data_IF_470722080333
#
_entry.id   IF_470722080333
#
_cell.length_a   1.000
_cell.length_b   1.000
_cell.length_c   1.000
_cell.angle_alpha   90.00
_cell.angle_beta   90.00
_cell.angle_gamma   90.00
#
_symmetry.space_group_name_H-M   'P 1'
#
loop_
_entity.id
_entity.type
_entity.pdbx_description
1 polymer ?
#
# COMPACT_ATOMS: atom_id res chain seq x y z
N UNK A 1 -5.73 17.13 -25.52
CA UNK A 1 -4.92 17.23 -24.38
C UNK A 1 -5.34 18.71 -24.65
N UNK A 2 -6.28 18.79 -23.55
CA UNK A 2 -6.63 20.60 -23.01
C UNK A 2 -5.44 21.49 -22.54
N UNK A 3 -5.23 22.58 -23.23
CA UNK A 3 -3.95 23.86 -22.80
C UNK A 3 -4.11 23.58 -21.32
N UNK A 4 -4.77 23.38 -20.43
CA UNK A 4 -4.48 23.29 -18.85
C UNK A 4 -4.22 22.44 -18.52
N UNK A 5 -4.87 20.79 -19.18
CA UNK A 5 -3.96 19.77 -19.04
C UNK A 5 -2.15 19.68 -18.71
N UNK A 6 -2.09 20.08 -20.25
CA UNK A 6 -0.26 20.24 -20.56
C UNK A 6 0.15 21.24 -19.80
N UNK A 7 -0.48 22.38 -19.53
CA UNK A 7 0.27 23.40 -18.28
C UNK A 7 0.51 22.61 -17.23
N UNK A 8 -0.64 22.04 -16.42
CA UNK A 8 -0.60 21.33 -15.33
C UNK A 8 0.47 19.98 -15.04
N UNK A 9 0.69 18.84 -16.19
CA UNK A 9 1.98 17.93 -16.34
C UNK A 9 2.84 18.67 -16.34
N UNK A 10 2.99 19.48 -17.18
CA UNK A 10 4.53 20.49 -16.96
C UNK A 10 4.75 21.32 -15.47
N UNK A 11 3.81 21.78 -14.53
CA UNK A 11 4.31 22.25 -13.82
C UNK A 11 4.67 21.05 -12.56
N UNK A 12 3.61 19.83 -12.59
CA UNK A 12 4.24 19.12 -11.80
C UNK A 12 5.49 18.50 -11.74
N UNK A 13 5.74 17.99 -12.93
CA UNK A 13 7.25 17.42 -13.51
C UNK A 13 8.19 18.14 -13.21
N UNK A 14 8.54 19.45 -13.24
CA UNK A 14 9.58 20.39 -13.13
C UNK A 14 8.88 21.33 -11.94
N UNK A 15 8.36 21.13 -10.81
CA UNK A 15 8.31 21.69 -9.96
C UNK A 15 8.45 23.13 -9.66
N UNK A 16 7.37 23.75 -10.45
CA UNK A 16 6.56 24.79 -10.12
C UNK A 16 6.03 25.55 -9.00
N UNK A 17 7.07 26.94 -8.88
CA UNK A 17 7.53 28.04 -9.47
C UNK A 17 8.64 27.47 -9.67
N UNK A 18 9.82 27.18 -11.02
CA UNK A 18 10.87 27.23 -10.59
C UNK A 18 11.63 27.84 -12.36
N UNK A 19 12.99 27.89 -12.21
CA UNK A 19 13.95 28.07 -13.49
C UNK A 19 14.11 26.81 -14.18
N UNK A 20 13.82 25.94 -13.66
CA UNK A 20 13.47 24.34 -14.60
C UNK A 20 12.40 24.38 -15.46
N UNK A 21 11.37 24.62 -14.75
CA UNK A 21 10.06 24.81 -15.52
C UNK A 21 10.42 25.90 -16.46
N UNK A 22 10.63 27.10 -16.12
CA UNK A 22 10.58 27.92 -17.29
C UNK A 22 11.27 27.34 -17.91
N UNK A 23 12.42 26.78 -17.82
CA UNK A 23 13.18 25.95 -19.50
C UNK A 23 12.54 24.88 -19.94
N UNK A 24 11.82 24.26 -19.33
CA UNK A 24 10.98 23.19 -19.88
C UNK A 24 9.88 23.82 -20.93
N UNK A 25 9.37 24.90 -20.06
CA UNK A 25 8.21 25.67 -21.37
C UNK A 25 8.95 26.25 -22.34
N UNK A 26 9.90 26.59 -22.41
CA UNK A 26 10.48 27.03 -23.59
C UNK A 26 10.75 26.36 -24.58
N UNK A 27 11.09 24.78 -24.31
CA UNK A 27 11.31 23.76 -25.57
C UNK A 27 9.36 23.34 -26.01
N UNK A 28 8.30 23.88 -25.36
CA UNK A 28 7.31 23.62 -25.60
C UNK A 28 6.72 24.81 -26.81
N UNK A 29 6.05 24.18 -28.04
CA UNK A 29 5.67 24.89 -29.08
C UNK A 29 3.89 25.62 -28.50
N UNK A 30 3.89 26.47 -27.10
CA UNK A 30 2.88 27.00 -26.90
C UNK A 30 2.66 28.48 -26.82
N UNK A 31 3.49 29.19 -27.98
CA UNK A 31 2.85 30.26 -28.60
C UNK A 31 2.72 31.12 -27.04
N UNK A 32 1.88 31.90 -26.98
CA UNK A 32 1.59 33.16 -26.20
C UNK A 32 1.22 31.94 -25.20
N UNK A 33 0.73 31.09 -24.32
CA UNK A 33 0.39 30.87 -23.69
C UNK A 33 1.77 30.72 -22.36
N UNK A 34 3.03 30.42 -23.38
CA UNK A 34 4.34 30.20 -22.92
C UNK A 34 4.63 31.59 -22.05
N UNK A 35 4.27 32.75 -22.81
CA UNK A 35 4.83 34.07 -22.30
C UNK A 35 4.05 33.84 -20.85
N UNK A 36 2.69 33.39 -20.95
CA UNK A 36 1.85 33.44 -19.82
C UNK A 36 2.26 33.09 -18.50
N UNK A 37 2.27 32.32 -18.64
CA UNK A 37 2.93 31.37 -18.08
C UNK A 37 4.73 31.17 -17.09
N UNK A 38 5.18 32.02 -18.22
CA UNK A 38 6.46 32.00 -17.69
C UNK A 38 6.73 33.56 -16.74
N UNK A 39 5.54 34.26 -17.18
CA UNK A 39 5.62 35.49 -16.41
C UNK A 39 4.43 35.17 -14.70
N UNK A 40 3.88 34.46 -15.25
CA UNK A 40 2.94 33.81 -14.07
C UNK A 40 4.13 32.81 -12.82
N UNK A 41 4.94 32.04 -13.34
CA UNK A 41 6.30 31.39 -12.46
C UNK A 41 7.13 32.41 -11.92
N UNK A 42 6.80 34.03 -13.17
CA UNK A 42 8.12 34.70 -12.00
C UNK A 42 6.91 35.36 -11.07
N UNK A 43 5.75 35.32 -11.30
CA UNK A 43 4.99 35.83 -9.96
C UNK A 43 4.61 35.49 -8.42
N UNK A 44 4.85 34.55 -9.09
CA UNK A 44 5.28 33.09 -7.76
C UNK A 44 6.53 33.33 -6.89
N UNK A 45 7.74 33.09 -7.57
CA UNK A 45 8.92 33.25 -7.65
C UNK A 45 9.56 34.32 -7.08
N UNK A 46 8.99 35.63 -7.46
CA UNK A 46 9.52 37.19 -7.05
C UNK A 46 8.44 38.23 -6.17
N UNK A 47 7.53 37.70 -6.21
CA UNK A 47 6.47 38.24 -5.81
C UNK A 47 6.08 39.33 -6.40
N UNK A 48 6.76 40.02 -7.72
CA UNK A 48 6.30 40.84 -8.28
C UNK A 48 4.94 40.87 -9.02
N UNK A 49 3.68 41.76 -8.55
CA UNK A 49 2.59 41.68 -9.57
C UNK A 49 2.25 42.54 -10.95
N UNK A 50 3.67 42.93 -11.24
CA UNK A 50 4.19 43.72 -12.43
C UNK A 50 3.92 42.47 -14.18
N UNK A 51 4.40 41.30 -13.49
CA UNK A 51 4.53 40.00 -14.18
C UNK A 51 2.86 39.82 -14.29
N UNK A 52 1.89 39.44 -13.65
CA UNK A 52 0.45 39.66 -13.81
C UNK A 52 0.15 40.87 -14.56
N UNK A 53 0.25 42.01 -14.24
CA UNK A 53 -0.17 43.52 -15.03
C UNK A 53 0.15 42.83 -16.80
N UNK A 54 1.15 42.50 -16.64
CA UNK A 54 1.89 42.04 -18.13
C UNK A 54 0.73 40.61 -18.59
N UNK A 55 0.38 39.63 -17.96
CA UNK A 55 -0.18 38.74 -19.07
C UNK A 55 -1.26 39.46 -19.18
N UNK A 56 -2.30 40.58 -18.36
CA UNK A 56 -3.78 40.82 -18.63
C UNK A 56 -3.57 41.72 -19.81
N UNK A 57 -1.92 42.56 -20.03
CA UNK A 57 -1.94 43.16 -21.41
C UNK A 57 -2.01 42.31 -22.50
N UNK A 58 -1.41 40.90 -22.18
CA UNK A 58 -0.87 40.30 -23.33
C UNK A 58 -2.00 39.71 -24.35
N UNK A 59 -3.18 39.41 -22.76
CA UNK A 59 -4.56 38.38 -23.01
C UNK A 59 -5.08 39.75 -23.87
N UNK A 60 -5.29 41.01 -23.54
CA UNK A 60 -6.18 41.75 -24.39
C UNK A 60 -5.56 42.23 -25.65
N UNK A 61 -4.93 41.91 -25.84
CA UNK A 61 -4.30 41.66 -27.33
C UNK A 61 -4.41 40.47 -28.22
N UNK A 62 -5.19 39.54 -27.81
CA UNK A 62 -5.32 38.65 -28.33
C UNK A 62 -6.95 37.98 -28.60
N UNK A 63 -7.18 37.43 -29.61
CA UNK A 63 -8.41 36.66 -30.03
C UNK A 63 -8.56 36.09 -29.26
N UNK A 64 -10.18 36.02 -28.77
CA UNK A 64 -10.77 35.21 -27.37
C UNK A 64 -10.87 33.67 -28.08
N UNK A 65 -10.43 33.03 -26.72
CA UNK A 65 -10.45 31.78 -26.35
C UNK A 65 -10.88 31.28 -24.88
N UNK A 66 -11.82 30.18 -25.17
CA UNK A 66 -12.09 29.82 -23.45
C UNK A 66 -10.99 29.64 -22.79
N UNK A 67 -10.03 29.11 -23.17
CA UNK A 67 -8.74 29.31 -22.37
C UNK A 67 -8.11 30.60 -22.13
N UNK A 68 -8.01 31.69 -22.85
CA UNK A 68 -8.28 32.67 -22.66
C UNK A 68 -8.51 33.34 -21.74
N UNK A 69 -10.02 33.39 -21.50
CA UNK A 69 -10.99 33.65 -20.57
C UNK A 69 -10.67 33.17 -19.40
N UNK A 70 -10.95 32.60 -19.21
CA UNK A 70 -10.27 31.60 -18.02
C UNK A 70 -9.31 32.88 -17.06
N UNK A 71 -7.96 31.75 -17.87
CA UNK A 71 -6.32 32.18 -17.71
C UNK A 71 -6.84 34.08 -17.25
N UNK A 72 -7.89 34.62 -17.74
CA UNK A 72 -7.74 36.21 -17.82
C UNK A 72 -8.42 35.90 -16.08
N UNK A 73 -9.21 35.64 -16.28
CA UNK A 73 -9.88 35.25 -14.77
C UNK A 73 -9.05 34.80 -13.62
N UNK A 74 -7.73 34.11 -13.98
CA UNK A 74 -7.16 33.25 -13.11
C UNK A 74 -6.33 34.62 -12.80
N UNK A 75 -6.21 35.09 -13.78
CA UNK A 75 -4.54 35.81 -13.47
C UNK A 75 -5.06 37.13 -12.62
N UNK A 76 -6.58 37.66 -13.05
CA UNK A 76 -7.30 38.83 -12.50
C UNK A 76 -7.64 38.15 -10.60
N UNK A 77 -7.85 37.39 -10.60
CA UNK A 77 -8.13 36.14 -9.05
C UNK A 77 -6.46 36.93 -8.54
N UNK A 78 -5.49 36.44 -8.80
CA UNK A 78 -4.47 36.34 -8.12
C UNK A 78 -4.09 38.23 -7.85
N UNK A 79 -4.05 39.01 -8.73
CA UNK A 79 -3.89 40.21 -8.66
C UNK A 79 -4.86 41.06 -7.79
N UNK A 80 -6.22 40.91 -7.95
CA UNK A 80 -7.30 41.44 -7.02
C UNK A 80 -7.12 40.64 -5.26
N UNK A 81 -6.48 39.27 -5.07
CA UNK A 81 -7.07 38.62 -3.90
C UNK A 81 -8.27 38.54 -3.78
N UNK A 82 -9.53 38.79 -4.41
CA UNK A 82 -10.53 38.30 -4.17
C UNK A 82 -11.17 37.12 -4.14
N UNK A 83 -11.62 36.96 -2.76
CA UNK A 83 -11.67 35.52 -2.15
C UNK A 83 -13.04 34.85 -3.37
N UNK A 84 -13.61 35.57 -3.39
CA UNK A 84 -14.88 35.20 -3.97
C UNK A 84 -14.80 34.72 -5.62
N UNK A 85 -14.08 35.63 -6.47
CA UNK A 85 -12.82 35.11 -7.75
C UNK A 85 -11.92 33.81 -7.70
N UNK A 86 -11.27 33.79 -6.37
CA UNK A 86 -10.44 33.12 -6.14
C UNK A 86 -11.06 31.43 -6.18
N UNK A 87 -12.52 31.48 -5.45
CA UNK A 87 -13.73 30.29 -5.64
C UNK A 87 -13.78 29.92 -6.64
N UNK A 88 -14.37 30.97 -7.16
CA UNK A 88 -14.81 30.68 -8.91
C UNK A 88 -13.93 30.19 -9.44
N UNK A 89 -12.81 29.98 -9.73
CA UNK A 89 -11.02 29.94 -10.47
C UNK A 89 -11.19 28.54 -10.09
N UNK A 90 -10.68 28.26 -8.88
CA UNK A 90 -10.57 27.15 -8.05
C UNK A 90 -11.23 25.90 -8.52
N UNK A 91 -12.84 26.33 -8.26
CA UNK A 91 -13.54 25.50 -9.11
C UNK A 91 -13.67 25.14 -10.60
N UNK A 92 -13.82 26.05 -11.44
CA UNK A 92 -13.60 25.50 -12.99
C UNK A 92 -12.14 25.26 -13.27
N UNK A 93 -11.27 25.11 -12.37
CA UNK A 93 -9.97 24.14 -12.56
C UNK A 93 -10.08 23.24 -11.48
N UNK A 94 -10.81 22.87 -10.81
CA UNK A 94 -10.87 21.89 -9.92
C UNK A 94 -9.72 20.13 -10.68
N UNK A 95 -9.89 20.39 -12.05
CA UNK A 95 -9.33 18.98 -12.97
C UNK A 95 -7.70 19.51 -12.77
N UNK A 96 -7.24 20.49 -12.39
CA UNK A 96 -6.36 20.42 -12.55
C UNK A 96 -5.24 20.88 -11.36
N UNK A 97 -4.56 19.56 -10.79
CA UNK A 97 -4.15 19.56 -9.90
C UNK A 97 -3.00 21.01 -8.99
N UNK A 98 -1.86 20.97 -10.01
CA UNK A 98 -1.35 21.92 -9.72
C UNK A 98 -1.80 23.58 -9.40
N UNK A 99 -2.86 23.53 -10.29
CA UNK A 99 -3.64 25.05 -10.14
C UNK A 99 -4.67 25.35 -8.58
N UNK A 100 -5.23 24.24 -8.61
CA UNK A 100 -6.18 24.20 -7.13
C UNK A 100 -5.24 24.45 -6.03
N UNK A 101 -3.70 23.46 -5.88
CA UNK A 101 -2.73 23.71 -4.61
C UNK A 101 -2.49 24.75 -4.58
N UNK A 102 -2.25 25.85 -6.04
CA UNK A 102 -1.82 26.92 -5.72
C UNK A 102 -3.11 28.26 -4.92
N UNK A 103 -4.46 27.83 -5.56
CA UNK A 103 -5.14 28.68 -5.03
C UNK A 103 -6.06 28.59 -3.62
N UNK A 104 -5.73 26.91 -3.35
CA UNK A 104 -6.07 26.61 -1.95
C UNK A 104 -5.24 27.42 -1.21
N UNK A 105 -3.46 27.60 -1.84
CA UNK A 105 -2.62 28.21 -0.72
C UNK A 105 -2.80 29.86 -0.83
N UNK A 106 -3.17 30.12 -1.67
CA UNK A 106 -3.50 31.71 -1.87
C UNK A 106 -4.80 31.82 -0.59
N UNK A 107 -5.79 30.86 -0.99
CA UNK A 107 -7.54 31.23 -0.13
C UNK A 107 -6.91 31.03 1.07
N UNK A 108 -5.94 30.21 1.62
CA UNK A 108 -5.33 29.70 3.19
C UNK A 108 -4.38 31.31 3.41
N UNK A 109 -3.55 31.67 2.43
CA UNK A 109 -2.78 32.67 2.68
C UNK A 109 -4.16 34.12 2.99
N UNK A 110 -5.45 34.36 2.97
CA UNK A 110 -6.69 34.75 3.07
C UNK A 110 -7.76 34.59 4.10
N UNK A 111 -7.07 33.45 4.92
CA UNK A 111 -7.79 33.15 6.14
C UNK A 111 -8.94 32.28 5.79
N UNK A 112 -9.62 31.87 4.59
CA UNK A 112 -9.91 31.19 4.11
C UNK A 112 -10.20 29.63 4.13
N UNK A 113 -11.35 29.33 5.27
CA UNK A 113 -11.75 27.64 4.98
C UNK A 113 -11.83 27.06 3.83
N UNK A 114 -10.68 26.58 3.38
CA UNK A 114 -10.58 25.75 2.20
C UNK A 114 -11.64 24.22 1.91
N UNK A 115 -11.50 23.80 3.24
CA UNK A 115 -12.35 22.38 3.98
C UNK A 115 -13.38 22.48 2.98
N UNK A 116 -14.36 23.61 3.45
CA UNK A 116 -15.69 23.94 2.54
C UNK A 116 -15.40 23.94 0.80
N UNK A 117 -14.63 23.96 0.33
CA UNK A 117 -14.34 23.71 -1.11
C UNK A 117 -14.09 22.08 -1.29
N UNK A 118 -13.82 21.32 -0.57
CA UNK A 118 -13.76 19.53 -1.04
C UNK A 118 -14.83 19.08 -0.18
N UNK A 119 -14.24 18.03 -1.48
CA UNK A 119 -15.64 17.00 -1.33
C UNK A 119 -15.03 15.68 -0.42
N UNK A 120 -16.25 16.18 0.80
CA UNK A 120 -16.18 14.91 1.85
C UNK A 120 -16.50 13.67 1.47
N UNK A 121 -15.81 12.92 1.52
CA UNK A 121 -16.02 10.96 1.58
C UNK A 121 -15.83 10.41 2.96
N UNK A 122 -16.70 9.51 2.99
CA UNK A 122 -16.44 8.44 4.19
C UNK A 122 -15.64 7.42 4.09
N UNK A 123 -14.14 6.79 4.40
CA UNK A 123 -14.23 5.42 4.81
C UNK A 123 -14.40 4.76 6.12
N UNK A 124 -15.66 4.21 5.99
CA UNK A 124 -15.45 3.43 7.38
C UNK A 124 -16.27 5.11 8.56
N UNK A 125 -15.10 4.84 9.47
CA UNK A 125 -15.37 6.43 10.16
C UNK A 125 -13.94 7.11 9.71
N UNK A 126 -13.37 7.51 8.75
CA UNK A 126 -12.48 7.98 8.53
C UNK A 126 -13.17 9.11 7.31
N UNK A 127 -12.71 10.35 7.45
CA UNK A 127 -13.25 11.53 6.60
C UNK A 127 -12.27 11.97 5.52
N UNK A 128 -12.51 11.94 4.51
CA UNK A 128 -11.03 11.65 3.36
C UNK A 128 -11.59 13.14 2.45
N UNK A 129 -10.30 14.23 2.72
CA UNK A 129 -11.15 15.61 1.76
C UNK A 129 -10.58 15.55 0.54
N UNK A 130 -11.13 15.71 -0.91
CA UNK A 130 -11.14 15.57 -2.21
C UNK A 130 -11.01 16.98 -2.83
N UNK A 131 -10.10 17.57 -3.68
CA UNK A 131 -9.91 18.37 -4.40
C UNK A 131 -11.11 18.57 -5.68
N UNK A 132 -11.48 17.14 -6.35
CA UNK A 132 -12.25 17.47 -7.21
C UNK A 132 -13.37 15.61 -6.91
N UNK A 133 -14.52 15.75 -7.26
CA UNK A 133 -15.50 15.07 -7.02
C UNK A 133 -15.14 13.57 -8.15
N UNK A 134 -14.89 13.76 -8.87
CA UNK A 134 -13.74 12.31 -9.97
C UNK A 134 -12.95 11.95 -8.99
N UNK A 135 -12.13 12.58 -8.17
CA UNK A 135 -11.36 11.96 -7.67
C UNK A 135 -11.50 10.71 -6.49
N UNK A 136 -12.99 10.91 -6.05
CA UNK A 136 -13.70 10.12 -5.27
C UNK A 136 -14.69 8.76 -6.16
N UNK A 137 -14.49 8.79 -7.56
CA UNK A 137 -14.61 7.89 -8.55
C UNK A 137 -13.33 7.41 -8.63
N UNK A 138 -11.88 7.46 -8.76
CA UNK A 138 -11.00 7.23 -8.85
C UNK A 138 -10.53 6.27 -7.45
N UNK A 139 -10.91 7.02 -6.41
CA UNK A 139 -10.76 6.24 -5.29
C UNK A 139 -11.12 4.81 -4.82
N UNK A 140 -12.94 4.89 -5.25
CA UNK A 140 -13.91 4.11 -4.68
C UNK A 140 -13.17 2.60 -6.10
N UNK A 141 -12.98 3.01 -7.40
CA UNK A 141 -12.54 2.25 -7.98
C UNK A 141 -10.86 1.63 -8.02
N UNK A 142 -10.35 2.30 -7.09
CA UNK A 142 -8.83 1.67 -6.90
C UNK A 142 -7.57 2.44 -7.59
N UNK A 143 -8.33 3.72 -8.78
CA UNK A 143 -7.31 3.43 -9.84
C UNK A 143 -6.56 5.20 -9.31
N UNK A 144 -7.12 5.75 -8.37
CA UNK A 144 -7.07 6.84 -8.27
C UNK A 144 -4.88 6.82 -7.38
N UNK A 145 -4.13 7.87 -8.29
CA UNK A 145 -3.26 7.53 -8.42
C UNK A 145 -2.67 9.00 -7.69
N UNK A 146 -1.85 8.15 -6.24
CA UNK A 146 -0.88 9.33 -4.89
C UNK A 146 0.31 9.49 -5.18
N UNK A 147 0.73 10.69 -5.84
CA UNK A 147 1.85 11.33 -5.74
C UNK A 147 2.51 12.05 -4.20
N UNK A 148 1.33 12.82 -4.31
CA UNK A 148 1.95 14.06 -3.05
C UNK A 148 1.90 13.09 -1.64
N UNK A 149 2.68 14.18 -0.29
CA UNK A 149 3.23 13.50 1.19
C UNK A 149 1.81 14.15 1.78
N UNK A 150 0.95 15.00 0.97
CA UNK A 150 -0.35 15.66 2.40
C UNK A 150 -1.19 14.69 3.15
N UNK A 151 -1.60 14.94 3.86
CA UNK A 151 -2.21 14.37 4.84
C UNK A 151 -3.42 13.55 4.14
N UNK A 152 -4.41 14.19 3.71
CA UNK A 152 -5.58 13.10 3.14
C UNK A 152 -5.10 11.76 1.67
N UNK A 153 -3.73 12.09 1.23
CA UNK A 153 -3.15 11.58 0.19
C UNK A 153 -2.25 10.39 1.12
N UNK A 154 -1.81 10.53 1.99
CA UNK A 154 -1.07 9.70 2.89
C UNK A 154 -2.26 8.46 3.47
N UNK A 155 -3.38 9.43 3.69
CA UNK A 155 -4.54 8.39 4.18
C UNK A 155 -4.91 7.54 3.20
N UNK A 156 -5.63 7.74 1.96
CA UNK A 156 -5.60 6.97 0.35
C UNK A 156 -4.31 6.03 0.52
N UNK A 157 -3.44 5.98 0.50
CA UNK A 157 -2.58 5.34 0.37
C UNK A 157 -2.21 4.26 1.58
N UNK A 158 -2.64 4.63 3.05
CA UNK A 158 -2.96 3.44 4.21
C UNK A 158 -3.77 2.92 3.69
N UNK A 159 -4.88 3.39 3.40
CA UNK A 159 -6.28 2.66 3.22
C UNK A 159 -5.90 1.44 2.02
N UNK A 160 -5.34 1.99 0.72
CA UNK A 160 -5.05 0.91 -0.10
C UNK A 160 -4.24 -0.13 0.07
N UNK A 161 -3.01 0.12 1.16
CA UNK A 161 -1.95 -0.89 1.33
C UNK A 161 -2.37 -2.06 2.38
N UNK A 162 -3.43 -1.40 3.58
CA UNK A 162 -4.08 -2.15 4.29
C UNK A 162 -5.13 -2.81 3.17
N UNK A 163 -5.88 -2.71 2.93
CA UNK A 163 -6.77 -2.80 1.28
C UNK A 163 -6.46 -4.26 0.45
N UNK A 164 -5.46 -3.76 0.24
CA UNK A 164 -4.73 -4.66 -1.12
C UNK A 164 -4.04 -6.17 -0.09
N UNK A 165 -2.91 -5.68 1.20
CA UNK A 165 -2.60 -6.32 2.13
C UNK A 165 -3.60 -7.50 2.59
N UNK A 166 -4.97 -7.35 2.70
CA UNK A 166 -6.22 -7.98 3.26
C UNK A 166 -6.23 -8.81 1.72
N UNK A 167 -6.60 -8.62 0.84
CA UNK A 167 -6.91 -9.19 -0.78
C UNK A 167 -6.12 -10.04 -0.93
N UNK A 168 -4.71 -10.01 -0.37
CA UNK A 168 -3.75 -10.69 -0.85
C UNK A 168 -3.93 -11.73 -0.29
N UNK A 169 -4.53 -11.73 1.30
CA UNK A 169 -4.66 -13.00 2.30
C UNK A 169 -6.00 -13.96 1.71
N UNK A 170 -6.49 -12.64 1.82
CA UNK A 170 -8.11 -13.76 0.88
C UNK A 170 -8.00 -14.43 0.43
N UNK A 171 -7.05 -13.92 -1.06
CA UNK A 171 -6.58 -14.75 -2.27
C UNK A 171 -5.40 -15.82 -1.74
N UNK A 172 -5.20 -15.72 -0.70
CA UNK A 172 -4.14 -17.39 -0.56
C UNK A 172 -4.73 -18.05 0.37
N UNK A 173 -5.78 -18.09 1.71
CA UNK A 173 -6.60 -18.34 2.36
C UNK A 173 -7.45 -19.11 1.23
N UNK A 174 -8.02 -18.43 0.54
CA UNK A 174 -9.44 -18.75 -0.35
C UNK A 174 -8.58 -20.02 -1.51
N UNK A 175 -7.33 -20.06 -1.85
CA UNK A 175 -6.56 -21.08 -2.82
C UNK A 175 -5.74 -22.21 -2.55
N UNK A 176 -5.09 -21.95 -1.08
CA UNK A 176 -4.81 -23.03 -0.28
C UNK A 176 -4.95 -22.93 1.22
N UNK A 177 -5.48 -23.38 1.59
CA UNK A 177 -5.51 -23.14 3.07
C UNK A 177 -4.67 -23.70 3.63
N UNK A 178 -3.94 -24.50 3.48
CA UNK A 178 -3.16 -25.45 4.28
C UNK A 178 -1.62 -25.08 4.44
N UNK A 179 -1.53 -23.44 3.66
CA UNK A 179 0.30 -23.10 3.56
C UNK A 179 0.21 -22.09 4.68
N UNK A 180 -0.08 -22.73 6.36
CA UNK A 180 0.23 -22.25 7.58
C UNK A 180 0.59 -20.80 7.63
N UNK A 181 2.50 -21.49 7.37
CA UNK A 181 3.55 -20.65 7.59
C UNK A 181 3.23 -19.41 6.56
N UNK A 182 2.91 -19.49 5.44
CA UNK A 182 2.71 -18.62 4.83
C UNK A 182 1.57 -17.39 5.15
N UNK A 183 0.64 -17.89 5.54
CA UNK A 183 -0.41 -17.60 5.81
C UNK A 183 -0.36 -16.80 6.90
N UNK A 184 0.45 -16.94 7.61
CA UNK A 184 1.20 -16.26 9.09
C UNK A 184 1.91 -15.58 8.71
N UNK A 185 2.71 -15.52 7.88
CA UNK A 185 3.94 -14.29 7.31
C UNK A 185 3.17 -13.08 6.80
N UNK A 186 1.98 -13.36 5.88
CA UNK A 186 1.05 -12.02 5.25
C UNK A 186 0.15 -12.17 6.47
N UNK A 187 -0.35 -12.51 7.61
CA UNK A 187 -1.23 -12.18 8.16
C UNK A 187 -0.29 -10.93 9.71
N UNK A 188 0.90 -11.18 9.84
CA UNK A 188 2.40 -10.53 10.38
C UNK A 188 2.17 -8.90 9.71
N UNK A 189 2.48 -9.12 8.22
CA UNK A 189 3.10 -7.98 7.43
C UNK A 189 1.26 -7.02 7.23
N UNK A 190 0.11 -8.14 7.49
CA UNK A 190 -1.20 -7.28 7.63
C UNK A 190 -1.40 -6.05 9.00
N UNK A 191 -1.31 -7.46 10.21
CA UNK A 191 -1.18 -6.45 11.44
C UNK A 191 -0.27 -5.84 11.72
N UNK A 192 1.00 -5.05 11.05
CA UNK A 192 2.00 -4.22 11.22
C UNK A 192 1.40 -3.05 10.42
N UNK A 193 1.19 -3.53 9.19
CA UNK A 193 0.13 -2.23 8.68
C UNK A 193 -1.05 -1.42 9.12
N UNK A 194 -1.37 -2.28 9.83
CA UNK A 194 -2.67 -1.84 10.47
C UNK A 194 -2.03 -1.13 11.64
N UNK A 195 -1.08 -1.39 12.67
CA UNK A 195 -0.42 -0.98 13.67
C UNK A 195 0.29 0.61 12.96
N UNK A 196 0.88 0.44 11.78
CA UNK A 196 1.68 1.73 11.52
C UNK A 196 0.50 2.78 11.10
N UNK A 197 -0.68 1.87 10.33
CA UNK A 197 -2.20 3.58 9.90
C UNK A 197 -2.47 3.93 11.39
N UNK A 198 -2.92 3.07 12.17
CA UNK A 198 -3.14 3.53 13.72
C UNK A 198 -2.13 4.40 14.17
N UNK A 199 -0.65 4.42 14.50
CA UNK A 199 0.50 5.31 14.69
C UNK A 199 -0.18 6.56 14.24
N UNK A 200 0.30 6.70 12.50
CA UNK A 200 0.03 7.81 11.99
C UNK A 200 -0.94 8.47 12.23
N UNK A 201 -2.73 8.02 12.52
CA UNK A 201 -3.91 8.75 12.57
C UNK A 201 -3.79 9.17 14.52
N UNK A 202 -3.17 8.81 15.32
CA UNK A 202 -2.72 8.77 16.52
C UNK A 202 -2.11 10.58 16.29
N UNK A 203 -0.53 9.97 15.87
CA UNK A 203 0.29 11.48 15.19
C UNK A 203 -0.65 12.49 14.82
N UNK A 204 -2.19 12.73 13.66
CA UNK A 204 -2.80 13.30 13.37
C UNK A 204 -4.31 13.78 13.81
N UNK A 205 -3.70 13.02 15.46
CA UNK A 205 -4.89 13.42 16.53
C UNK A 205 -6.29 12.74 15.67
N UNK A 206 -6.32 11.67 14.92
CA UNK A 206 -7.61 11.33 14.58
C UNK A 206 -7.49 9.65 15.01
N UNK A 207 -8.64 9.32 15.53
CA UNK A 207 -9.17 7.57 16.17
C UNK A 207 -10.09 7.37 15.00
N UNK A 208 -9.43 6.34 14.69
CA UNK A 208 -11.05 4.76 14.67
C UNK A 208 -11.34 4.19 15.24
N UNK A 209 -12.59 3.78 15.15
CA UNK A 209 -12.87 2.48 15.99
C UNK A 209 -12.90 1.13 14.98
N UNK A 210 -13.46 1.13 13.33
CA UNK A 210 -12.95 0.54 12.82
C UNK A 210 -11.67 -0.18 12.52
N UNK A 211 -10.50 0.84 12.72
CA UNK A 211 -9.06 0.07 12.63
C UNK A 211 -8.59 -0.91 14.05
N UNK A 212 -9.25 -0.33 15.01
CA UNK A 212 -8.64 -1.01 16.11
C UNK A 212 -9.82 -2.14 16.20
N UNK A 213 -11.00 -2.23 15.32
CA UNK A 213 -11.43 -3.52 15.28
C UNK A 213 -11.00 -4.29 14.50
N UNK A 214 -10.41 -3.87 13.56
CA UNK A 214 -9.54 -4.66 12.18
C UNK A 214 -8.60 -5.10 12.71
N UNK A 215 -7.43 -4.18 14.12
CA UNK A 215 -6.09 -4.74 14.75
C UNK A 215 -6.66 -5.94 15.42
N UNK A 216 -7.79 -5.84 16.34
CA UNK A 216 -7.63 -6.48 17.36
C UNK A 216 -8.22 -7.89 16.58
N UNK A 217 -9.13 -8.01 15.45
CA UNK A 217 -9.48 -9.08 14.73
C UNK A 217 -8.50 -9.67 13.97
N UNK A 218 -7.22 -9.07 13.32
CA UNK A 218 -5.91 -9.70 13.01
C UNK A 218 -5.61 -9.86 13.41
N UNK A 219 -4.73 -9.32 14.92
CA UNK A 219 -3.89 -10.10 16.01
C UNK A 219 -4.90 -11.44 16.84
N UNK A 220 -5.98 -11.64 16.84
CA UNK A 220 -6.77 -13.06 17.06
C UNK A 220 -6.61 -13.99 15.40
N UNK A 221 -6.54 -13.34 14.15
CA UNK A 221 -6.35 -14.27 13.60
C UNK A 221 -4.46 -14.59 13.36
N UNK A 222 -4.02 -13.70 13.63
CA UNK A 222 -2.41 -14.59 14.03
C UNK A 222 -1.93 -15.31 14.85
N UNK A 223 -2.58 -15.39 15.94
CA UNK A 223 -2.54 -15.85 17.55
C UNK A 223 -2.92 -17.05 16.65
N UNK A 224 -4.03 -17.52 15.88
CA UNK A 224 -5.02 -18.67 15.34
C UNK A 224 -3.68 -19.58 14.83
N UNK A 225 -3.47 -18.82 13.82
CA UNK A 225 -2.26 -19.65 12.84
C UNK A 225 -0.71 -19.30 13.11
N UNK A 226 -0.58 -18.62 14.48
CA UNK A 226 0.83 -19.20 15.35
C UNK A 226 0.71 -20.67 15.86
N UNK A 227 -0.43 -20.92 16.53
CA UNK A 227 -0.97 -21.70 17.58
C UNK A 227 -1.22 -23.10 16.31
N UNK A 228 -1.49 -22.90 15.31
CA UNK A 228 -1.90 -23.85 14.48
C UNK A 228 -0.26 -24.08 13.44
N UNK A 229 0.66 -23.37 13.23
CA UNK A 229 1.85 -23.55 12.91
C UNK A 229 2.59 -24.31 14.31
N UNK A 230 2.34 -24.35 15.08
CA UNK A 230 3.14 -25.11 16.70
C UNK A 230 2.15 -26.52 16.18
N UNK A 231 1.54 -26.85 15.51
CA UNK A 231 0.90 -27.75 15.41
C UNK A 231 -0.25 -27.98 16.21
N UNK A 232 -0.98 -27.19 17.47
CA UNK A 232 -2.07 -26.96 18.43
C UNK A 232 -3.46 -26.61 18.15
N UNK A 233 -4.44 -27.30 17.91
CA UNK A 233 -5.98 -27.05 17.12
C UNK A 233 -6.38 -25.99 18.41
N UNK A 234 -7.09 -24.65 18.00
CA UNK A 234 -7.93 -24.54 18.78
C UNK A 234 -9.30 -24.97 18.33
N UNK A 235 -10.12 -25.58 19.66
CA UNK A 235 -11.50 -26.10 19.26
C UNK A 235 -12.46 -25.48 19.35
N UNK A 236 -12.82 -23.98 19.69
CA UNK A 236 -13.53 -23.00 19.44
C UNK A 236 -13.03 -21.85 18.85
N UNK A 237 -11.91 -21.50 17.97
CA UNK A 237 -11.89 -20.11 17.57
C UNK A 237 -12.87 -19.23 16.88
N UNK A 238 -13.41 -17.94 17.30
CA UNK A 238 -14.60 -17.02 16.64
C UNK A 238 -13.57 -16.48 15.72
N UNK A 239 -14.14 -16.60 14.11
CA UNK A 239 -13.61 -16.12 13.00
C UNK A 239 -13.92 -14.25 12.92
N UNK A 240 -13.06 -13.39 13.57
CA UNK A 240 -13.26 -12.09 13.04
C UNK A 240 -14.31 -11.73 12.35
N UNK A 241 -15.39 -11.05 12.37
CA UNK A 241 -16.10 -10.12 11.07
C UNK A 241 -15.29 -9.79 10.13
N UNK A 242 -14.39 -9.32 9.89
CA UNK A 242 -13.45 -8.88 9.05
C UNK A 242 -13.21 -9.81 8.57
N UNK A 243 -12.80 -10.85 8.83
CA UNK A 243 -12.40 -12.17 7.63
C UNK A 243 -13.38 -13.76 7.46
N UNK A 244 -14.73 -12.90 7.55
CA UNK A 244 -16.13 -13.47 7.35
C UNK A 244 -16.11 -14.71 6.17
N UNK A 245 -15.71 -13.43 5.11
CA UNK A 245 -15.33 -14.02 3.87
C UNK A 245 -14.46 -15.49 3.01
N UNK A 246 -14.00 -15.60 3.87
CA UNK A 246 -12.86 -16.52 4.37
C UNK A 246 -13.11 -17.56 5.46
N UNK A 247 -14.16 -17.72 6.17
CA UNK A 247 -14.30 -18.17 7.24
C UNK A 247 -13.89 -19.99 7.23
N UNK A 248 -14.71 -20.24 6.03
CA UNK A 248 -14.47 -21.57 5.87
C UNK A 248 -13.22 -22.39 5.36
N UNK A 249 -12.52 -21.60 5.00
CA UNK A 249 -11.58 -22.03 4.35
C UNK A 249 -10.43 -21.68 5.77
N UNK A 250 -10.47 -20.68 6.41
CA UNK A 250 -9.99 -20.84 8.00
C UNK A 250 -10.12 -22.29 9.00
N UNK A 251 -11.35 -22.33 8.84
CA UNK A 251 -11.99 -23.30 9.79
C UNK A 251 -11.14 -24.81 8.70
N UNK A 252 -10.92 -24.90 7.61
CA UNK A 252 -10.31 -26.22 7.17
C UNK A 252 -8.89 -25.96 7.24
N UNK A 253 -7.83 -24.96 7.11
CA UNK A 253 -6.97 -24.80 7.73
C UNK A 253 -6.37 -25.99 8.99
N UNK A 254 -7.31 -25.70 9.57
CA UNK A 254 -6.92 -26.76 10.88
C UNK A 254 -7.22 -28.38 10.37
N UNK A 255 -7.91 -28.83 9.70
CA UNK A 255 -8.23 -30.03 9.38
C UNK A 255 -6.93 -30.56 8.31
N UNK A 256 -6.62 -29.54 7.68
CA UNK A 256 -5.19 -30.30 7.08
C UNK A 256 -4.42 -30.83 7.97
N UNK A 257 -4.35 -30.51 9.33
CA UNK A 257 -2.80 -30.59 9.92
C UNK A 257 -2.95 -32.26 10.49
N UNK A 258 -4.80 -33.00 10.17
CA UNK A 258 -4.73 -33.92 11.10
C UNK A 258 -4.23 -34.99 9.84
N UNK A 259 -3.98 -34.98 8.35
CA UNK A 259 -3.49 -35.69 7.66
C UNK A 259 -2.23 -35.64 6.87
N UNK A 260 -1.42 -34.58 7.26
CA UNK A 260 0.01 -34.50 7.13
C UNK A 260 0.54 -35.00 8.35
N UNK A 261 0.32 -35.31 9.40
CA UNK A 261 0.53 -35.64 10.61
C UNK A 261 0.54 -37.37 10.26
N UNK A 262 -0.95 -38.02 10.11
CA UNK A 262 -0.87 -39.15 9.69
C UNK A 262 0.20 -39.40 8.19
N UNK A 263 -0.21 -38.96 7.32
CA UNK A 263 1.09 -39.15 5.89
C UNK A 263 2.56 -38.74 6.30
N UNK A 264 3.22 -37.88 7.09
CA UNK A 264 4.50 -37.95 7.83
C UNK A 264 4.71 -39.11 8.39
N UNK A 265 3.74 -39.50 9.37
CA UNK A 265 3.86 -40.71 10.29
C UNK A 265 3.95 -42.00 9.51
N UNK A 266 3.45 -42.49 8.65
CA UNK A 266 3.54 -42.97 7.58
C UNK A 266 4.44 -42.78 6.66
N UNK A 267 5.29 -42.09 6.45
CA UNK A 267 6.10 -41.95 5.36
C UNK A 267 7.39 -42.48 6.12
N UNK A 268 7.64 -41.66 6.83
CA UNK A 268 8.90 -42.06 8.88
C UNK A 268 8.47 -43.52 9.15
N UNK A 269 7.40 -44.47 8.92
CA UNK A 269 7.65 -45.82 9.65
C UNK A 269 7.51 -46.30 8.21
N UNK A 270 7.29 -46.36 6.79
CA UNK A 270 7.92 -46.63 5.80
C UNK A 270 9.80 -47.01 5.33
N UNK A 271 9.95 -45.28 5.92
CA UNK A 271 11.27 -45.38 5.42
C UNK A 271 12.01 -46.29 6.59
N UNK A 272 11.70 -46.65 7.99
CA UNK A 272 12.37 -46.90 9.00
C UNK A 272 12.21 -48.66 8.88
N UNK A 273 10.58 -48.95 8.31
CA UNK A 273 10.28 -50.46 7.99
C UNK A 273 11.55 -50.52 6.62
N UNK A 274 11.73 -50.09 5.86
CA UNK A 274 12.64 -50.14 4.84
C UNK A 274 14.03 -50.46 5.40
N UNK A 275 14.66 -49.82 6.34
CA UNK A 275 15.84 -49.59 6.89
C UNK A 275 16.50 -51.06 7.80
N UNK A 276 15.09 -51.25 8.57
CA UNK A 276 15.30 -52.55 9.04
C UNK A 276 14.48 -54.06 8.47
N UNK A 277 14.19 -53.28 7.53
CA UNK A 277 13.92 -54.60 6.37
C UNK A 277 15.16 -55.28 5.34
N UNK A 278 16.35 -54.68 5.51
CA UNK A 278 17.58 -55.28 5.39
C UNK A 278 17.83 -55.36 5.89
N UNK A 279 17.67 -57.02 5.98
CA UNK A 279 18.22 -58.17 7.01
C UNK A 279 19.10 -58.12 6.11
N UNK A 280 20.40 -58.00 5.71
CA UNK A 280 21.40 -58.65 5.35
C UNK A 280 21.48 -59.89 6.57
N UNK A 281 20.92 -61.06 5.87
CA UNK A 281 21.35 -62.00 6.74
C UNK A 281 22.78 -62.76 7.11
N UNK A 282 23.53 -62.15 8.22
CA UNK A 282 24.45 -62.56 8.39
C UNK A 282 24.85 -63.62 9.63
N UNK A 283 24.97 -64.24 8.69
CA UNK A 283 25.62 -65.89 9.39
C UNK A 283 26.61 -65.70 10.47
N UNK A 284 26.49 -65.21 12.03
CA UNK A 284 27.39 -64.95 12.89
C UNK A 284 27.74 -66.06 13.23
N UNK A 285 28.96 -66.62 12.97
CA UNK A 285 29.24 -67.87 13.76
C UNK A 285 29.79 -67.91 15.00
N UNK A 286 28.68 -68.47 16.36
CA UNK A 286 28.53 -68.56 17.40
C UNK A 286 29.93 -68.90 17.84
N UNK A 287 31.13 -68.58 18.25
CA UNK A 287 32.07 -68.18 19.08
C UNK A 287 32.17 -67.05 20.56
N UNK A 288 32.33 -67.89 21.72
CA UNK A 288 32.30 -66.96 22.87
C UNK A 288 33.28 -66.04 23.08
N UNK A 289 34.47 -66.13 22.34
CA UNK A 289 35.59 -65.25 22.51
C UNK A 289 35.84 -63.72 21.56
N UNK A 290 34.83 -63.82 21.01
CA UNK A 290 34.99 -62.80 19.89
C UNK A 290 34.41 -61.02 20.52
N UNK A 291 33.80 -61.34 21.33
CA UNK A 291 32.74 -59.89 21.64
C UNK A 291 33.53 -58.74 22.18
N UNK A 292 34.89 -58.74 22.78
CA UNK A 292 35.97 -57.64 22.62
C UNK A 292 36.53 -56.85 21.78
N UNK A 293 36.86 -57.73 20.73
CA UNK A 293 37.32 -57.35 19.15
C UNK A 293 36.44 -56.83 17.99
N UNK A 294 34.97 -57.03 18.48
CA UNK A 294 33.97 -56.65 17.40
C UNK A 294 34.05 -54.74 17.39
N UNK A 295 33.79 -54.73 19.43
CA UNK A 295 33.67 -53.26 19.15
C UNK A 295 34.85 -51.82 18.09
N UNK A 296 35.81 -52.85 17.63
CA UNK A 296 37.05 -52.08 16.76
C UNK A 296 36.62 -52.06 15.45
N UNK A 297 35.75 -52.95 15.04
CA UNK A 297 35.34 -53.58 13.62
C UNK A 297 33.92 -53.01 12.98
N UNK A 298 33.12 -52.73 14.48
CA UNK A 298 31.69 -52.05 14.17
C UNK A 298 32.07 -50.79 13.28
N UNK A 299 32.33 -50.67 11.61
CA UNK A 299 32.22 -49.30 11.05
C UNK A 299 30.87 -48.75 10.78
N UNK A 300 30.13 -47.97 11.99
CA UNK A 300 28.96 -47.29 11.41
C UNK A 300 28.78 -46.79 10.26
N UNK A 301 27.75 -46.81 9.53
CA UNK A 301 27.88 -46.31 8.26
C UNK A 301 28.19 -44.55 8.11
N UNK A 302 28.93 -43.86 7.55
CA UNK A 302 28.99 -42.71 7.37
C UNK A 302 27.78 -41.65 7.66
N UNK A 303 27.62 -40.94 8.14
CA UNK A 303 26.04 -40.34 8.63
C UNK A 303 25.77 -39.97 7.16
N UNK A 304 24.66 -40.13 6.29
CA UNK A 304 24.71 -39.72 5.00
C UNK A 304 23.93 -38.36 4.86
N UNK A 305 24.51 -37.06 4.44
CA UNK A 305 24.39 -35.52 4.21
C UNK A 305 22.91 -35.34 4.39
N UNK A 306 22.79 -36.55 3.41
CA UNK A 306 20.40 -35.99 3.27
C UNK A 306 19.84 -36.68 4.50
N UNK A 307 20.44 -37.74 5.63
CA UNK A 307 19.94 -37.28 6.44
C UNK A 307 19.92 -37.00 8.10
N UNK A 308 21.27 -35.87 7.52
CA UNK A 308 21.29 -34.94 8.71
C UNK A 308 20.99 -33.50 7.97
N UNK A 309 20.32 -33.55 6.83
CA UNK A 309 19.83 -32.24 6.11
C UNK A 309 18.30 -32.03 6.44
N UNK A 310 18.09 -33.92 6.47
CA UNK A 310 16.21 -33.93 7.09
C UNK A 310 16.29 -33.59 8.23
N UNK A 311 16.88 -33.77 9.08
CA UNK A 311 17.09 -33.88 10.89
C UNK A 311 17.27 -32.23 10.91
N UNK A 312 18.59 -31.56 10.18
CA UNK A 312 18.01 -29.96 10.34
C UNK A 312 17.32 -29.63 10.21
N UNK A 313 16.61 -29.74 8.84
CA UNK A 313 15.58 -29.15 8.14
C UNK A 313 13.87 -29.55 8.98
N UNK A 314 14.06 -30.09 10.31
CA UNK A 314 13.02 -31.03 11.17
C UNK A 314 13.51 -29.67 12.20
N UNK A 315 13.62 -29.04 12.40
CA UNK A 315 14.18 -27.75 13.57
C UNK A 315 13.28 -28.35 14.63
N UNK A 316 13.88 -28.96 15.78
CA UNK A 316 13.49 -28.84 16.89
C UNK A 316 14.17 -27.86 17.86
N UNK A 317 13.59 -26.28 17.33
CA UNK A 317 13.89 -25.63 18.17
C UNK A 317 12.48 -24.45 18.74
#
# INVERSE_FOLDING_TARGET
>A
MDVFERIDKLRRTHSFPSKLYRTALKKEDLGVIRKLESNTSKYFDLGSVNYLKRNRRIIKKQENSPFLELYSKYTESLISKDTVLLVEIRTALQKYTSFVEELDAQLSSLDYDISKLKYKHTWNDLEILFSAEEKIEEFNNRTLYVKDTKYNSLLVKNIFNIENRREQLDKLVSKDSSRIRCILSKTNILYKSIEDFISFLKENYVDSEYLKSIRDGTKSLKEYYESLAEGKKIENYKIPEYFKNISEQIVNSSKGLEKDKKKIKKEILEELERYLSTSTAMNVPFIPDFYDIAFDYIKYPPVEEKVEEAFRNLNFS
#
